data_IF_648666499657
#
_entry.id   IF_648666499657
#
_cell.length_a   1.000
_cell.length_b   1.000
_cell.length_c   1.000
_cell.angle_alpha   90.00
_cell.angle_beta   90.00
_cell.angle_gamma   90.00
#
_symmetry.space_group_name_H-M   'P 1'
#
loop_
_entity.id
_entity.type
_entity.pdbx_description
1 polymer ?
#
# COMPACT_ATOMS: atom_id res chain seq x y z
N UNK A 1 -1.79 2.89 17.80
CA UNK A 1 -2.73 4.06 17.23
C UNK A 1 -2.48 3.74 15.87
N UNK A 2 -3.40 4.09 14.75
CA UNK A 2 -3.52 3.78 13.82
C UNK A 2 -4.32 3.18 12.93
N UNK A 3 -4.10 3.10 11.31
CA UNK A 3 -5.62 2.76 10.60
C UNK A 3 -5.01 1.18 10.30
N UNK A 4 -6.92 0.80 10.61
CA UNK A 4 -6.89 -0.93 10.38
C UNK A 4 -7.40 -1.11 8.88
N UNK A 5 -7.73 -2.03 8.37
CA UNK A 5 -8.21 -2.00 6.99
C UNK A 5 -9.73 -2.87 7.71
N UNK A 6 -10.73 -2.36 7.00
CA UNK A 6 -12.06 -2.33 7.58
C UNK A 6 -12.61 -3.83 6.34
N UNK A 7 -12.19 -4.98 6.74
CA UNK A 7 -12.36 -6.47 6.23
C UNK A 7 -13.89 -7.41 6.60
N UNK A 8 -14.50 -6.32 7.34
CA UNK A 8 -15.76 -6.88 7.83
C UNK A 8 -17.06 -7.89 6.84
N UNK A 9 -17.20 -6.74 5.97
CA UNK A 9 -17.84 -7.43 5.04
C UNK A 9 -17.28 -8.50 3.83
N UNK A 10 -16.20 -8.71 3.88
CA UNK A 10 -15.41 -10.01 2.70
C UNK A 10 -15.02 -10.96 3.88
N UNK A 11 -14.95 -11.19 5.10
CA UNK A 11 -14.78 -12.05 6.02
C UNK A 11 -16.79 -12.83 5.83
N UNK A 12 -17.59 -11.85 6.16
CA UNK A 12 -18.91 -12.06 6.12
C UNK A 12 -19.40 -12.98 4.63
N UNK A 13 -18.39 -12.80 3.64
CA UNK A 13 -18.80 -12.87 2.33
C UNK A 13 -17.58 -14.17 1.76
N UNK A 14 -17.25 -14.69 3.40
CA UNK A 14 -16.66 -15.97 2.61
C UNK A 14 -15.15 -15.92 1.79
N UNK A 15 -14.97 -14.32 2.24
CA UNK A 15 -13.64 -14.47 1.39
C UNK A 15 -12.18 -15.01 2.34
N UNK A 16 -10.87 -14.75 1.69
CA UNK A 16 -9.59 -14.81 2.24
C UNK A 16 -9.39 -13.44 3.23
N UNK A 17 -9.27 -13.64 4.43
CA UNK A 17 -8.94 -12.61 4.91
C UNK A 17 -7.92 -12.73 6.35
N UNK A 18 -6.57 -12.08 6.32
CA UNK A 18 -5.60 -11.71 7.23
C UNK A 18 -5.60 -9.96 7.63
N UNK A 19 -4.75 -9.53 7.58
CA UNK A 19 -4.27 -8.26 8.14
C UNK A 19 -5.32 -7.36 7.34
N UNK A 20 -5.99 -7.34 5.90
CA UNK A 20 -6.72 -7.01 4.96
C UNK A 20 -7.05 -8.19 4.47
N UNK A 21 -7.99 -8.19 2.90
CA UNK A 21 -8.47 -8.75 2.39
C UNK A 21 -7.17 -9.41 1.51
N UNK A 22 -7.51 -10.70 1.58
CA UNK A 22 -5.98 -11.13 0.60
C UNK A 22 -6.53 -11.10 -1.22
N UNK A 23 -5.53 -11.01 -1.91
CA UNK A 23 -5.66 -10.76 -3.28
C UNK A 23 -4.50 -11.16 -3.94
N UNK A 24 -4.09 -11.11 -5.24
CA UNK A 24 -3.14 -11.46 -6.43
C UNK A 24 -3.09 -10.19 -6.97
N UNK A 25 -1.71 -10.38 -7.61
CA UNK A 25 -1.18 -9.14 -8.49
C UNK A 25 -2.53 -8.60 -9.14
N UNK A 26 -3.41 -9.03 -9.58
CA UNK A 26 -4.37 -8.62 -10.38
C UNK A 26 -5.75 -7.80 -9.56
N UNK A 27 -5.17 -8.07 -8.61
CA UNK A 27 -6.68 -7.09 -7.43
C UNK A 27 -7.42 -8.25 -7.05
N UNK A 28 -7.79 -9.26 -7.75
CA UNK A 28 -8.73 -10.62 -7.72
C UNK A 28 -8.96 -11.07 -6.23
N UNK A 29 -9.50 -11.32 -5.29
CA UNK A 29 -10.18 -11.99 -4.36
C UNK A 29 -9.81 -13.67 -4.41
N UNK A 30 -9.99 -14.88 -3.37
CA UNK A 30 -10.47 -15.68 -3.97
C UNK A 30 -11.47 -16.29 -4.68
N UNK A 31 -12.21 -15.39 -4.57
CA UNK A 31 -13.17 -15.28 -5.63
C UNK A 31 -13.42 -14.55 -7.10
N UNK A 32 -13.31 -15.21 -7.98
CA UNK A 32 -13.02 -14.70 -9.18
C UNK A 32 -13.96 -13.90 -9.77
N UNK A 33 -14.86 -13.30 -8.91
CA UNK A 33 -16.19 -12.25 -9.18
C UNK A 33 -15.52 -11.41 -8.34
N UNK A 34 -14.99 -10.89 -7.45
CA UNK A 34 -14.80 -10.21 -6.66
C UNK A 34 -13.07 -9.84 -6.57
N UNK A 35 -13.25 -8.35 -6.45
CA UNK A 35 -11.67 -7.49 -6.22
C UNK A 35 -11.53 -6.93 -5.41
N UNK A 36 -10.40 -6.53 -4.92
CA UNK A 36 -10.30 -5.38 -3.56
C UNK A 36 -9.22 -4.33 -4.33
N UNK A 37 -9.64 -3.64 -3.59
CA UNK A 37 -8.10 -2.78 -4.19
C UNK A 37 -8.52 -1.33 -2.70
N UNK A 38 -7.15 -0.77 -2.57
CA UNK A 38 -7.43 0.13 -1.56
C UNK A 38 -6.82 -0.41 0.12
N UNK A 39 -6.99 0.37 1.23
CA UNK A 39 -6.59 0.29 2.71
C UNK A 39 -7.09 -1.39 2.98
N UNK A 40 -8.25 -1.60 2.57
CA UNK A 40 -8.84 -2.88 2.66
C UNK A 40 -8.14 -4.07 1.64
N UNK A 41 -6.98 -4.02 1.07
CA UNK A 41 -6.92 -4.81 0.15
C UNK A 41 -5.12 -5.32 1.32
N UNK A 42 -4.87 -6.33 0.68
CA UNK A 42 -3.19 -7.34 1.13
C UNK A 42 -3.01 -8.10 0.04
N UNK A 43 -1.83 -7.39 -0.72
CA UNK A 43 -1.16 -7.71 -1.96
C UNK A 43 0.35 -8.39 -1.52
N UNK A 44 0.82 -9.96 -1.53
CA UNK A 44 1.99 -10.26 -0.62
C UNK A 44 2.17 -10.39 0.52
N UNK A 45 1.44 -10.57 1.19
CA UNK A 45 1.32 -10.04 2.75
C UNK A 45 1.04 -8.74 3.12
N UNK A 46 0.96 -8.17 2.17
CA UNK A 46 1.30 -6.52 2.41
C UNK A 46 0.35 -5.67 2.80
N UNK A 47 0.04 -4.64 3.67
CA UNK A 47 -1.31 -3.93 3.50
C UNK A 47 -0.83 -2.37 3.68
N UNK A 48 -0.86 -1.71 2.15
CA UNK A 48 -0.03 -0.36 2.81
C UNK A 48 -0.50 0.30 3.36
N UNK A 49 -2.14 0.91 3.69
CA UNK A 49 -2.78 2.08 4.02
C UNK A 49 -2.00 3.65 3.39
N UNK A 50 -2.25 3.74 2.30
CA UNK A 50 -1.16 4.83 1.79
C UNK A 50 -2.03 4.94 0.29
N UNK A 51 -2.15 6.22 0.28
CA UNK A 51 -2.78 6.97 -1.39
C UNK A 51 -1.80 6.98 -2.09
N UNK A 52 -0.48 6.38 -2.71
CA UNK A 52 -0.05 6.37 -3.63
C UNK A 52 -0.12 4.47 -3.92
N UNK A 53 0.10 3.95 -3.14
CA UNK A 53 -0.01 2.21 -3.58
C UNK A 53 -1.58 2.39 -4.66
N UNK A 54 -2.52 2.63 -3.93
CA UNK A 54 -3.64 2.59 -4.08
C UNK A 54 -4.02 3.25 -5.51
N UNK A 55 -3.46 4.10 -5.97
CA UNK A 55 -3.48 4.69 -7.37
C UNK A 55 -2.99 3.68 -8.26
N UNK A 56 -1.82 2.87 -8.39
CA UNK A 56 -1.24 1.70 -8.47
C UNK A 56 -2.08 0.93 -8.90
N UNK A 57 -2.65 0.15 -7.45
CA UNK A 57 -3.60 -1.01 -6.99
C UNK A 57 -4.70 -0.95 -8.15
N UNK A 58 -5.54 0.83 -8.16
CA UNK A 58 -6.90 0.74 -9.24
C UNK A 58 -6.12 0.65 -10.42
N UNK A 59 -4.90 1.30 -11.11
CA UNK A 59 -4.35 1.32 -12.04
C UNK A 59 -4.21 -0.74 -12.87
N UNK A 60 -4.33 -1.30 -12.07
CA UNK A 60 -3.94 -2.73 -12.53
C UNK A 60 -5.24 -3.15 -12.62
N UNK A 61 -6.01 -3.05 -11.90
CA UNK A 61 -7.34 -3.82 -11.56
C UNK A 61 -7.99 -2.97 -13.13
N UNK A 62 -8.04 -1.95 -13.20
CA UNK A 62 -8.93 -1.17 -14.45
C UNK A 62 -8.25 -1.70 -15.52
N UNK A 63 -6.61 -2.20 -15.83
CA UNK A 63 -6.42 -2.87 -16.84
C UNK A 63 -7.00 -4.46 -17.45
N UNK A 64 -7.23 -4.73 -15.72
CA UNK A 64 -7.24 -6.19 -16.48
C UNK A 64 -8.55 -6.35 -16.61
N UNK A 65 -9.72 -5.77 -15.97
CA UNK A 65 -11.18 -5.95 -16.28
C UNK A 65 -11.53 -5.27 -17.68
N UNK A 66 -10.48 -4.41 -18.10
CA UNK A 66 -10.69 -3.77 -19.60
C UNK A 66 -10.17 -5.00 -20.52
N UNK A 67 -9.51 -5.65 -19.95
CA UNK A 67 -8.87 -6.40 -20.91
C UNK A 67 -7.52 -5.97 -21.68
N UNK A 68 -6.87 -5.19 -20.96
CA UNK A 68 -5.58 -4.19 -21.21
C UNK A 68 -4.56 -5.17 -20.80
N UNK A 69 -3.76 -5.09 -21.47
CA UNK A 69 -2.34 -5.98 -21.43
C UNK A 69 -1.47 -5.36 -19.83
N UNK A 70 -1.14 -5.93 -18.91
CA UNK A 70 -0.48 -5.47 -17.67
C UNK A 70 0.05 -6.46 -16.86
N UNK A 71 0.83 -6.64 -16.36
CA UNK A 71 2.45 -7.46 -15.68
C UNK A 71 1.39 -7.32 -14.57
N UNK A 72 0.21 -7.10 -14.10
CA UNK A 72 0.04 -7.09 -12.82
C UNK A 72 0.75 -6.08 -11.60
N UNK A 73 0.23 -6.17 -10.38
CA UNK A 73 0.27 -5.08 -9.13
C UNK A 73 2.03 -6.19 -8.65
N UNK A 74 3.00 -5.47 -8.38
CA UNK A 74 4.29 -5.79 -8.13
C UNK A 74 4.58 -5.65 -6.76
N UNK A 75 3.47 -4.81 -5.69
CA UNK A 75 4.42 -4.01 -4.81
C UNK A 75 4.22 -2.39 -4.84
N UNK A 76 4.22 -1.50 -3.98
CA UNK A 76 4.85 -0.37 -4.02
C UNK A 76 6.10 0.09 -3.37
N UNK A 77 6.83 1.00 -3.86
CA UNK A 77 8.25 1.76 -3.07
C UNK A 77 7.29 2.46 -2.04
N UNK A 78 7.49 2.40 -0.82
CA UNK A 78 6.94 3.17 0.03
C UNK A 78 8.01 4.36 0.90
N UNK A 79 7.03 5.66 -0.01
CA UNK A 79 7.60 6.88 0.51
C UNK A 79 6.44 7.68 1.52
N UNK A 80 6.81 7.98 2.27
CA UNK A 80 6.14 8.81 3.21
C UNK A 80 6.29 10.35 3.32
N UNK A 81 5.36 11.17 2.84
CA UNK A 81 5.60 12.63 3.18
C UNK A 81 4.47 12.98 4.24
N UNK A 82 4.85 13.64 5.09
CA UNK A 82 3.98 13.89 6.44
C UNK A 82 4.05 15.70 6.18
N UNK A 83 2.60 16.05 5.98
CA UNK A 83 2.66 17.33 6.04
C UNK A 83 1.89 18.31 7.34
N UNK A 84 3.28 18.36 8.25
CA UNK A 84 3.04 19.17 9.57
C UNK A 84 2.88 20.69 9.06
N UNK A 85 2.04 21.32 9.83
CA UNK A 85 1.99 22.80 10.07
C UNK A 85 3.84 23.07 10.54
N UNK A 86 4.34 24.10 9.36
CA UNK A 86 5.47 24.56 9.62
C UNK A 86 7.01 23.29 9.70
N UNK A 87 6.72 22.54 9.09
CA UNK A 87 7.58 21.77 8.62
C UNK A 87 7.68 20.63 7.67
N UNK A 88 8.66 20.58 6.28
CA UNK A 88 8.13 19.22 5.48
C UNK A 88 9.12 18.05 6.07
N UNK A 89 8.63 17.42 6.07
CA UNK A 89 8.95 15.86 6.76
C UNK A 89 8.95 15.25 5.16
N UNK A 90 9.99 14.10 5.02
CA UNK A 90 10.14 13.04 4.03
C UNK A 90 10.81 12.05 4.51
N UNK A 91 10.20 10.49 4.60
CA UNK A 91 10.99 9.76 5.19
C UNK A 91 10.76 8.14 3.59
N UNK A 92 11.74 7.36 3.16
CA UNK A 92 11.87 6.37 2.32
C UNK A 92 13.03 5.86 2.59
N UNK A 93 12.76 4.56 2.00
CA UNK A 93 13.66 2.77 2.21
C UNK A 93 13.58 2.46 4.06
N UNK A 94 14.74 2.27 4.00
CA UNK A 94 15.49 1.74 5.46
C UNK A 94 15.95 2.87 6.02
N UNK A 95 14.92 3.26 7.23
CA UNK A 95 15.75 4.39 7.99
C UNK A 95 16.83 4.26 9.11
N UNK A 96 16.45 2.80 9.64
CA UNK A 96 17.57 1.97 10.52
C UNK A 96 18.64 1.40 10.03
N UNK A 97 19.94 1.68 10.55
CA UNK A 97 21.23 1.01 9.67
C UNK A 97 21.39 0.08 10.45
N UNK A 98 21.60 -0.80 9.30
CA UNK A 98 22.33 -2.35 9.83
C UNK A 98 23.85 -2.49 9.21
N UNK A 99 24.66 -3.62 9.38
CA UNK A 99 25.57 -3.48 8.92
C UNK A 99 26.11 -3.48 7.14
N UNK A 100 24.99 -3.70 6.28
CA UNK A 100 24.47 -3.24 4.92
C UNK A 100 24.32 -1.68 4.38
N UNK A 101 23.94 -0.91 5.41
CA UNK A 101 22.68 -0.31 5.17
C UNK A 101 23.14 1.39 6.18
N UNK A 102 23.03 2.36 5.19
CA UNK A 102 23.84 3.37 6.17
C UNK A 102 22.36 4.32 5.97
N UNK A 103 21.85 5.00 6.78
CA UNK A 103 20.69 5.68 7.14
C UNK A 103 21.69 7.21 6.97
N UNK A 104 20.77 8.57 6.10
CA UNK A 104 21.32 9.72 5.61
C UNK A 104 19.69 10.40 6.58
N UNK A 105 19.75 11.41 7.60
CA UNK A 105 18.87 12.61 7.99
C UNK A 105 19.42 13.80 7.88
N UNK A 106 18.93 14.28 7.21
CA UNK A 106 18.88 15.88 6.95
C UNK A 106 17.77 17.32 7.40
N UNK A 107 18.07 17.86 8.14
CA UNK A 107 17.50 19.05 8.82
C UNK A 107 18.03 20.22 8.93
N UNK A 108 16.91 20.55 7.64
CA UNK A 108 17.45 21.73 7.53
C UNK A 108 16.46 23.24 8.41
N UNK A 109 17.08 23.67 9.73
CA UNK A 109 16.91 24.24 10.42
C UNK A 109 16.64 25.64 9.73
N UNK A 110 14.95 26.01 9.87
CA UNK A 110 14.27 27.17 10.10
C UNK A 110 15.18 28.03 11.13
N UNK A 111 15.49 28.53 10.87
CA UNK A 111 16.44 30.15 11.70
C UNK A 111 15.44 30.46 12.27
N UNK A 112 14.92 30.61 13.15
CA UNK A 112 14.11 31.61 13.87
C UNK A 112 14.54 33.14 14.29
#
# INVERSE_FOLDING_TARGET
VGIRPNTKIARNAGLIVNRGIVVNDYMLTNDESIYAVGECAEHDGIAYGLVAPLYEQGAILAKHITNLQTNGYTGSIVGTQLKVAGCDLFSAGQIYEDDQTKAISIFDECKR
#
